data_IF_908499908141
#
_entry.id   IF_908499908141
#
_cell.length_a   1.000
_cell.length_b   1.000
_cell.length_c   1.000
_cell.angle_alpha   90.00
_cell.angle_beta   90.00
_cell.angle_gamma   90.00
#
_symmetry.space_group_name_H-M   'P 1'
#
loop_
_entity.id
_entity.type
_entity.pdbx_description
1 polymer ?
#
# COMPACT_ATOMS: atom_id res chain seq x y z
N UNK A 1 6.82 -20.76 -4.41
CA UNK A 1 7.98 -19.62 -3.73
C UNK A 1 9.25 -20.90 -3.01
N UNK A 2 8.35 -22.08 -2.19
CA UNK A 2 9.50 -22.53 -1.43
C UNK A 2 10.30 -23.73 -2.09
N UNK A 3 9.44 -24.40 -3.60
CA UNK A 3 10.22 -25.23 -4.37
C UNK A 3 11.66 -24.14 -5.42
N UNK A 4 11.11 -23.21 -5.10
CA UNK A 4 12.00 -22.58 -5.98
C UNK A 4 13.12 -21.59 -4.93
N UNK A 5 13.63 -22.59 -3.79
CA UNK A 5 14.52 -21.64 -2.86
C UNK A 5 14.19 -20.37 -1.86
N UNK A 6 13.10 -19.85 -2.12
CA UNK A 6 12.45 -18.52 -1.77
C UNK A 6 12.62 -18.44 0.02
N UNK A 7 12.94 -17.43 0.79
CA UNK A 7 13.27 -17.36 2.41
C UNK A 7 11.82 -17.69 3.24
N UNK A 8 11.74 -18.99 3.94
CA UNK A 8 10.39 -19.15 4.47
C UNK A 8 9.73 -17.89 5.13
N UNK A 9 10.56 -16.86 5.66
CA UNK A 9 10.46 -15.56 6.24
C UNK A 9 9.55 -14.84 5.00
N UNK A 10 9.74 -14.55 3.57
CA UNK A 10 9.01 -14.24 2.80
C UNK A 10 7.98 -14.69 2.69
N UNK A 11 7.77 -16.32 2.57
CA UNK A 11 6.63 -17.12 2.30
C UNK A 11 5.59 -16.50 3.17
N UNK A 12 5.83 -16.93 4.69
CA UNK A 12 5.14 -16.30 5.06
C UNK A 12 4.19 -14.99 5.81
N UNK A 13 5.45 -14.06 5.21
CA UNK A 13 4.82 -12.39 5.10
C UNK A 13 4.14 -12.56 3.95
N UNK A 14 3.94 -13.29 2.99
CA UNK A 14 3.68 -13.17 1.41
C UNK A 14 2.16 -14.04 2.23
N UNK A 15 2.08 -14.76 2.68
CA UNK A 15 0.69 -15.58 3.20
C UNK A 15 0.24 -14.82 4.20
N UNK A 16 0.74 -14.05 5.42
CA UNK A 16 0.08 -13.23 6.08
C UNK A 16 -0.62 -11.87 5.85
N UNK A 17 -0.18 -11.27 4.78
CA UNK A 17 -0.62 -10.19 3.97
C UNK A 17 -1.82 -10.52 3.55
N UNK A 18 -2.76 -11.79 3.15
CA UNK A 18 -3.80 -12.05 3.23
C UNK A 18 -4.70 -12.40 4.26
N UNK A 19 -5.40 -11.54 4.94
CA UNK A 19 -5.72 -11.78 5.79
C UNK A 19 -6.92 -12.62 5.97
N UNK A 20 -7.59 -13.31 5.48
CA UNK A 20 -8.34 -14.39 5.06
C UNK A 20 -6.95 -15.86 5.35
N UNK A 21 -5.72 -16.32 5.48
CA UNK A 21 -4.95 -16.82 5.30
C UNK A 21 -4.71 -17.53 6.53
N UNK A 22 -5.23 -16.61 8.12
CA UNK A 22 -5.06 -17.24 9.45
C UNK A 22 -3.60 -17.17 9.47
N UNK A 23 -2.93 -16.83 8.55
CA UNK A 23 -1.39 -16.78 8.96
C UNK A 23 -1.08 -15.22 9.67
N UNK A 24 -0.36 -15.11 11.23
CA UNK A 24 -0.36 -13.93 11.71
C UNK A 24 0.82 -12.84 11.07
N UNK A 25 0.63 -11.75 11.49
CA UNK A 25 2.00 -10.47 10.74
C UNK A 25 2.53 -9.93 12.00
N UNK A 26 3.20 -11.44 12.44
CA UNK A 26 4.46 -11.18 13.75
C UNK A 26 5.59 -10.50 13.51
N UNK A 27 5.81 -10.46 12.75
CA UNK A 27 7.40 -9.38 11.65
C UNK A 27 7.16 -7.98 11.27
N UNK A 28 8.26 -7.74 11.38
CA UNK A 28 8.21 -5.87 10.84
C UNK A 28 7.81 -6.20 9.12
N UNK A 29 8.32 -7.30 8.23
CA UNK A 29 8.37 -7.73 7.13
C UNK A 29 7.14 -7.86 6.37
N UNK A 30 5.89 -8.23 7.43
CA UNK A 30 4.68 -8.94 7.50
C UNK A 30 3.67 -7.56 7.02
N UNK A 31 4.06 -6.83 8.61
CA UNK A 31 3.43 -5.68 8.88
C UNK A 31 3.50 -4.43 7.96
N UNK A 32 4.76 -4.27 7.52
CA UNK A 32 5.44 -3.80 6.09
C UNK A 32 4.52 -3.84 5.01
N UNK A 33 4.61 -5.31 4.45
CA UNK A 33 4.10 -5.60 3.35
C UNK A 33 2.56 -5.12 3.06
N UNK A 34 1.63 -5.70 4.77
CA UNK A 34 0.47 -5.41 4.67
C UNK A 34 -0.24 -3.57 4.48
N UNK A 35 1.14 -3.41 5.30
CA UNK A 35 0.42 -1.48 5.35
C UNK A 35 0.65 -0.95 3.89
N UNK A 36 1.53 -1.62 3.27
CA UNK A 36 1.57 -0.97 1.76
C UNK A 36 1.05 -1.57 0.83
N UNK A 37 0.74 -2.19 0.90
CA UNK A 37 0.17 -3.20 -0.88
C UNK A 37 -1.18 -2.18 -0.93
N UNK A 38 -2.21 -2.49 -0.35
CA UNK A 38 -3.61 -1.37 -0.58
C UNK A 38 -2.82 0.06 -0.87
N UNK A 39 -2.37 0.47 -0.15
CA UNK A 39 -1.58 1.93 -0.32
C UNK A 39 -1.26 1.96 -1.79
N UNK A 40 -0.48 1.27 -2.14
CA UNK A 40 0.12 1.28 -3.53
C UNK A 40 -1.17 1.22 -4.55
N UNK A 41 -1.71 0.85 -4.50
CA UNK A 41 -2.53 0.35 -5.51
C UNK A 41 -3.39 1.78 -5.24
N UNK A 42 -4.39 2.83 -3.75
CA UNK A 42 -5.22 3.39 -3.87
C UNK A 42 -4.13 4.56 -4.37
N UNK A 43 -2.26 4.72 -3.62
CA UNK A 43 -1.89 5.73 -4.34
C UNK A 43 -2.01 5.62 -6.03
N UNK A 44 -1.54 4.88 -6.65
CA UNK A 44 -1.60 4.72 -8.02
C UNK A 44 -3.00 5.26 -8.71
N UNK A 45 -3.81 4.75 -8.60
CA UNK A 45 -5.30 4.91 -8.36
C UNK A 45 -5.42 6.41 -8.37
N UNK A 46 -5.20 7.26 -7.75
CA UNK A 46 -5.20 8.91 -7.85
C UNK A 46 -4.36 9.34 -8.41
N UNK A 47 -2.92 9.17 -9.32
CA UNK A 47 -2.30 9.08 -10.30
C UNK A 47 -3.41 9.02 -11.49
N UNK A 48 -4.04 7.81 -12.07
CA UNK A 48 -4.42 7.95 -13.08
C UNK A 48 -5.61 8.31 -13.39
N UNK A 49 -6.23 9.02 -12.30
CA UNK A 49 -7.53 9.88 -12.27
C UNK A 49 -7.49 11.85 -12.75
N UNK A 50 -5.88 12.02 -13.10
CA UNK A 50 -5.28 13.06 -13.26
C UNK A 50 -5.28 13.17 -14.40
N UNK A 51 -5.57 14.76 -15.08
CA UNK A 51 -5.09 14.97 -16.10
C UNK A 51 -3.62 14.58 -16.63
N UNK A 52 -2.69 15.20 -15.86
CA UNK A 52 -1.40 14.87 -15.90
C UNK A 52 -0.88 13.29 -15.68
N UNK A 53 -1.68 12.36 -15.53
CA UNK A 53 -1.93 10.82 -14.97
C UNK A 53 -0.69 10.93 -14.11
N UNK A 54 0.19 11.34 -13.26
CA UNK A 54 1.40 11.60 -12.74
C UNK A 54 1.67 11.14 -11.70
N UNK A 55 2.52 10.76 -10.79
CA UNK A 55 2.76 10.82 -9.45
C UNK A 55 3.32 12.28 -9.13
N UNK A 56 3.82 13.09 -9.90
CA UNK A 56 4.45 14.15 -9.50
C UNK A 56 3.24 14.93 -8.70
N UNK A 57 2.12 15.06 -8.97
CA UNK A 57 1.18 15.76 -8.43
C UNK A 57 0.68 15.29 -7.56
N UNK A 58 0.54 14.15 -7.25
CA UNK A 58 0.23 13.63 -6.17
C UNK A 58 0.39 14.04 -4.50
N UNK A 59 -0.64 14.25 -3.70
CA UNK A 59 -0.11 14.97 -2.05
C UNK A 59 -0.82 13.95 -1.18
N UNK A 60 -0.22 14.01 -0.02
CA UNK A 60 -1.29 13.09 1.07
C UNK A 60 -2.32 13.90 1.05
N UNK A 61 -2.65 15.33 1.04
CA UNK A 61 -4.08 16.14 0.98
C UNK A 61 -5.05 15.66 -0.22
N UNK A 62 -4.13 14.73 -1.44
CA UNK A 62 -5.35 14.39 -2.37
C UNK A 62 -5.65 12.72 -2.25
N UNK A 63 -4.31 12.80 -1.75
CA UNK A 63 -5.08 10.82 -1.18
C UNK A 63 -5.98 10.75 -0.14
N UNK A 64 -5.59 12.03 0.64
CA UNK A 64 -6.75 11.45 2.30
C UNK A 64 -8.22 11.97 1.46
N UNK A 65 -8.20 13.09 0.62
CA UNK A 65 -9.31 13.52 0.01
C UNK A 65 -10.31 12.55 -0.54
N UNK A 66 -9.10 11.82 -1.52
CA UNK A 66 -9.95 10.30 -2.15
C UNK A 66 -10.45 9.25 -1.19
N UNK A 67 -9.33 8.67 -0.33
CA UNK A 67 -9.79 7.44 1.14
C UNK A 67 -11.20 8.15 1.34
N UNK A 68 -11.93 9.12 1.43
CA UNK A 68 -12.95 9.59 2.23
C UNK A 68 -14.26 9.23 1.09
N UNK A 69 -14.24 9.14 0.22
CA UNK A 69 -14.84 8.89 -1.22
C UNK A 69 -14.49 7.38 -1.05
N UNK A 70 -16.03 7.05 -0.61
CA UNK A 70 -16.30 5.69 -1.21
C UNK A 70 -16.07 4.92 -2.06
N UNK A 71 -16.33 5.66 -3.03
CA UNK A 71 -16.80 5.05 -4.76
C UNK A 71 -15.66 4.59 -5.68
N UNK A 72 -14.86 5.85 -5.06
CA UNK A 72 -12.94 5.92 -5.67
C UNK A 72 -12.43 4.68 -5.58
N UNK A 73 -12.04 3.84 -6.49
CA UNK A 73 -10.99 2.27 -5.97
C UNK A 73 -11.76 2.03 -4.82
N UNK A 74 -13.14 1.38 -5.56
CA UNK A 74 -13.92 1.03 -4.46
C UNK A 74 -13.62 -0.71 -4.09
N UNK A 75 -12.47 -1.14 -4.91
CA UNK A 75 -11.93 -2.71 -4.49
C UNK A 75 -10.63 -2.20 -3.91
N UNK A 76 -10.30 -1.05 -2.92
CA UNK A 76 -9.32 -0.89 -2.20
C UNK A 76 -10.01 -1.02 -0.64
N UNK A 77 -9.48 -1.71 0.38
CA UNK A 77 -10.57 -1.76 1.49
C UNK A 77 -9.51 -0.74 2.46
N UNK A 78 -9.91 0.23 2.91
CA UNK A 78 -9.76 1.22 3.38
C UNK A 78 -9.63 0.80 5.29
N UNK A 79 -10.62 -0.13 5.55
CA UNK A 79 -10.21 -0.96 6.82
C UNK A 79 -8.93 -1.25 7.14
N UNK A 80 -8.37 -2.06 5.82
CA UNK A 80 -7.07 -2.54 5.57
C UNK A 80 -5.94 -1.80 5.41
N UNK A 81 -5.97 -0.38 5.32
CA UNK A 81 -4.93 0.64 5.14
C UNK A 81 -5.11 0.97 6.54
N UNK A 82 -6.37 0.90 7.35
CA UNK A 82 -6.04 1.58 8.34
C UNK A 82 -4.98 0.53 9.45
N UNK A 83 -5.47 -0.62 9.32
CA UNK A 83 -5.47 -1.61 10.16
C UNK A 83 -3.43 -1.98 9.79
N UNK A 84 -3.37 -1.52 8.97
CA UNK A 84 -1.89 -1.91 8.46
C UNK A 84 -1.16 -0.39 9.02
N UNK A 85 -1.57 0.33 9.09
CA UNK A 85 -0.67 1.78 9.92
C UNK A 85 -0.41 1.23 11.07
N UNK A 86 -2.10 0.91 11.88
CA UNK A 86 -1.70 0.63 13.01
C UNK A 86 -0.99 -0.31 13.84
N UNK A 87 -0.94 -1.89 12.68
CA UNK A 87 0.16 -2.62 13.40
C UNK A 87 1.33 -2.15 13.41
N UNK A 88 1.72 -1.42 12.16
CA UNK A 88 2.95 -1.16 12.29
C UNK A 88 3.70 -0.23 12.70
N UNK A 89 2.85 0.57 13.66
CA UNK A 89 2.70 1.75 14.50
C UNK A 89 3.28 2.85 13.95
N UNK A 90 2.88 3.54 13.04
CA UNK A 90 2.95 4.77 12.01
C UNK A 90 2.04 5.17 11.81
N UNK A 91 1.83 6.86 12.04
CA UNK A 91 1.10 7.92 11.31
C UNK A 91 0.43 7.77 10.07
N UNK A 92 -0.92 7.52 9.85
CA UNK A 92 -1.01 7.60 8.32
C UNK A 92 -0.76 8.43 7.51
N UNK A 93 -1.08 9.91 7.93
CA UNK A 93 0.22 10.92 7.17
C UNK A 93 0.91 10.27 6.66
N UNK A 94 2.14 10.48 7.52
CA UNK A 94 3.32 9.86 7.30
C UNK A 94 3.49 8.94 6.61
N UNK A 95 2.62 7.95 6.46
CA UNK A 95 2.47 6.41 5.43
C UNK A 95 2.40 6.54 4.57
N UNK A 96 1.08 7.86 4.23
CA UNK A 96 1.01 8.34 2.82
C UNK A 96 2.24 8.97 2.07
N UNK A 97 2.79 9.51 2.83
CA UNK A 97 3.96 10.63 2.53
C UNK A 97 5.17 9.76 1.98
N UNK A 98 5.62 8.88 3.40
CA UNK A 98 6.30 8.04 2.83
C UNK A 98 6.40 6.77 1.31
N UNK A 99 4.72 6.34 1.49
CA UNK A 99 4.46 5.90 0.13
C UNK A 99 4.78 6.55 -1.41
N UNK A 100 4.20 7.66 -0.93
CA UNK A 100 3.98 8.89 -2.71
C UNK A 100 5.38 9.04 -2.70
N UNK A 101 6.83 9.02 -1.59
CA UNK A 101 7.98 9.41 -2.03
C UNK A 101 8.56 8.28 -2.52
N UNK A 102 8.24 6.96 -2.30
CA UNK A 102 8.52 6.14 -2.98
C UNK A 102 8.38 5.67 -3.77
N UNK A 103 7.42 5.68 -4.29
CA UNK A 103 6.30 5.44 -5.84
C UNK A 103 6.61 6.62 -6.75
N UNK A 104 7.12 7.54 -6.40
CA UNK A 104 7.73 8.75 -7.25
C UNK A 104 8.98 8.34 -7.79
N UNK A 105 9.97 7.56 -7.14
CA UNK A 105 10.96 7.51 -7.63
C UNK A 105 11.27 6.69 -8.46
N UNK A 106 9.94 5.44 -8.66
CA UNK A 106 10.14 4.70 -9.86
C UNK A 106 8.85 4.96 -10.55
N UNK A 107 8.87 6.34 -10.98
CA UNK A 107 7.52 6.44 -11.37
C UNK A 107 7.45 5.87 -13.03
N UNK A 108 8.62 5.97 -13.80
CA UNK A 108 8.68 6.12 -15.07
C UNK A 108 8.55 4.29 -15.50
N UNK A 109 9.37 3.33 -14.57
CA UNK A 109 8.78 1.75 -14.59
C UNK A 109 7.31 1.60 -14.42
N UNK A 110 6.54 2.36 -13.62
CA UNK A 110 5.22 2.55 -13.53
C UNK A 110 4.11 3.24 -14.62
N UNK A 111 4.93 3.74 -15.27
CA UNK A 111 4.19 4.24 -16.56
C UNK A 111 3.66 5.72 -16.23
N UNK A 112 4.03 6.34 -15.21
CA UNK A 112 3.04 7.48 -13.95
C UNK A 112 3.56 8.47 -14.20
#
# INVERSE_FOLDING_TARGET
LRKKGYPEAWIRAILGHASYSGVPRDTLMAKTLFAVDELCGFITAVAYVRPSRSLAEVSVKSVKKKLKDKRFAAAVSREDIQQGTEELGVDLDAHIDFTIKALQRISDDLGL
#
